data_IF_816172773367
#
_entry.id   IF_816172773367
#
_cell.length_a   1.000
_cell.length_b   1.000
_cell.length_c   1.000
_cell.angle_alpha   90.00
_cell.angle_beta   90.00
_cell.angle_gamma   90.00
#
_symmetry.space_group_name_H-M   'P 1'
#
loop_
_entity.id
_entity.type
_entity.pdbx_description
1 polymer ?
#
# COMPACT_ATOMS: atom_id res chain seq x y z
N UNK A 1 3.07 16.56 15.90
CA UNK A 1 2.62 17.95 14.68
C UNK A 1 3.47 17.40 13.52
N UNK A 2 4.59 17.01 13.63
CA UNK A 2 5.45 16.89 12.69
C UNK A 2 4.94 15.83 11.63
N UNK A 3 4.79 14.56 12.26
CA UNK A 3 3.96 13.44 11.26
C UNK A 3 2.50 14.21 10.56
N UNK A 4 1.93 14.49 11.50
CA UNK A 4 0.15 15.19 10.92
C UNK A 4 0.86 16.13 9.74
N UNK A 5 1.59 17.06 10.08
CA UNK A 5 1.86 17.87 8.92
C UNK A 5 2.25 17.55 7.06
N UNK A 6 3.00 16.35 7.66
CA UNK A 6 3.66 15.54 6.29
C UNK A 6 2.71 14.88 5.72
N UNK A 7 1.52 14.71 6.18
CA UNK A 7 0.36 13.58 6.04
C UNK A 7 -0.86 15.11 5.56
N UNK A 8 -0.69 16.20 5.73
CA UNK A 8 -1.79 16.98 5.52
C UNK A 8 -2.25 17.18 4.43
N UNK A 9 -0.91 16.99 3.29
CA UNK A 9 -1.28 17.03 2.10
C UNK A 9 -2.60 16.44 1.27
N UNK A 10 -3.47 16.38 0.59
CA UNK A 10 -4.52 16.26 -0.21
C UNK A 10 -3.45 15.04 -0.93
N UNK A 11 -2.27 15.46 -1.88
CA UNK A 11 -1.55 14.71 -2.90
C UNK A 11 -1.28 13.29 -1.78
N UNK A 12 -0.97 13.21 -0.58
CA UNK A 12 -1.25 12.19 0.52
C UNK A 12 -2.32 11.55 0.49
N UNK A 13 -3.23 11.75 0.75
CA UNK A 13 -4.61 11.48 0.75
C UNK A 13 -5.24 10.13 -0.70
N UNK A 14 -5.18 11.16 -1.64
CA UNK A 14 -5.08 10.85 -3.12
C UNK A 14 -4.35 9.63 -3.34
N UNK A 15 -2.99 9.45 -3.47
CA UNK A 15 -2.11 8.79 -3.36
C UNK A 15 -2.08 7.43 -2.60
N UNK A 16 -2.60 7.46 -1.31
CA UNK A 16 -3.61 6.43 -0.68
C UNK A 16 -4.59 5.42 -1.02
N UNK A 17 -5.24 6.53 -1.27
CA UNK A 17 -6.67 6.21 -1.90
C UNK A 17 -6.76 5.20 -3.42
N UNK A 18 -5.59 5.91 -4.13
CA UNK A 18 -5.56 5.23 -5.37
C UNK A 18 -4.42 4.11 -5.29
N UNK A 19 -3.58 4.05 -4.63
CA UNK A 19 -2.95 3.30 -4.17
C UNK A 19 -3.75 1.63 -3.21
N UNK A 20 -4.31 2.14 -2.33
CA UNK A 20 -5.30 1.18 -1.92
C UNK A 20 -6.27 0.66 -2.74
N UNK A 21 -6.54 1.29 -3.66
CA UNK A 21 -7.66 0.99 -4.71
C UNK A 21 -7.34 -0.36 -5.91
N UNK A 22 -6.37 0.55 -6.42
CA UNK A 22 -5.31 -0.34 -7.02
C UNK A 22 -4.95 -1.98 -6.40
N UNK A 23 -4.21 -1.95 -5.02
CA UNK A 23 -3.73 -3.06 -4.49
C UNK A 23 -5.03 -4.02 -4.16
N UNK A 24 -6.00 -3.43 -3.94
CA UNK A 24 -7.63 -4.27 -3.70
C UNK A 24 -7.97 -4.84 -5.06
N UNK A 25 -7.97 -4.43 -5.67
CA UNK A 25 -7.84 -4.97 -7.58
C UNK A 25 -6.72 -5.62 -8.21
N UNK A 26 -5.57 -5.11 -8.38
CA UNK A 26 -4.77 -6.05 -8.67
C UNK A 26 -3.96 -7.68 -7.74
N UNK A 27 -4.29 -7.27 -6.21
CA UNK A 27 -4.48 -8.90 -5.52
C UNK A 27 -5.10 -10.10 -6.43
N UNK A 28 -6.56 -10.14 -6.20
CA UNK A 28 -7.20 -10.64 -6.50
C UNK A 28 -6.99 -11.17 -8.02
N UNK A 29 -6.63 -9.96 -9.30
CA UNK A 29 -6.12 -10.53 -10.41
C UNK A 29 -4.83 -11.47 -10.72
N UNK A 30 -3.97 -10.90 -9.38
CA UNK A 30 -2.46 -11.97 -9.58
C UNK A 30 -2.94 -13.46 -9.01
N UNK A 31 -3.87 -13.20 -7.96
CA UNK A 31 -4.58 -14.71 -7.54
C UNK A 31 -4.94 -15.40 -9.09
N UNK A 32 -6.21 -14.88 -9.51
CA UNK A 32 -6.39 -15.60 -10.49
C UNK A 32 -5.31 -15.79 -11.31
N UNK A 33 -4.62 -15.13 -12.15
CA UNK A 33 -3.36 -15.65 -13.26
C UNK A 33 -2.59 -16.29 -12.74
N UNK A 34 -2.11 -16.83 -11.30
CA UNK A 34 -1.28 -17.60 -10.61
C UNK A 34 -2.06 -19.14 -10.27
N UNK A 35 -3.91 -18.89 -9.92
CA UNK A 35 -4.24 -20.20 -10.06
C UNK A 35 -5.06 -20.35 -11.67
N UNK A 36 -4.68 -19.62 -12.71
CA UNK A 36 -5.11 -20.39 -14.27
C UNK A 36 -3.30 -20.90 -14.85
N UNK A 37 -2.30 -20.27 -14.00
CA UNK A 37 -1.34 -20.74 -14.94
C UNK A 37 -0.52 -22.06 -13.91
N UNK A 38 -1.08 -22.55 -12.38
CA UNK A 38 -0.80 -23.42 -11.79
C UNK A 38 -1.66 -24.87 -11.75
N UNK A 39 -3.06 -24.60 -12.40
CA UNK A 39 -4.51 -25.58 -12.67
C UNK A 39 -5.24 -25.62 -11.62
N UNK A 40 -4.69 -24.01 -10.36
CA UNK A 40 -5.52 -24.44 -8.88
C UNK A 40 -6.85 -24.10 -8.99
N UNK A 41 -7.76 -24.87 -9.46
CA UNK A 41 -9.25 -24.69 -9.99
C UNK A 41 -10.21 -23.87 -8.09
N UNK A 42 -9.27 -24.40 -6.91
CA UNK A 42 -9.80 -24.32 -6.16
C UNK A 42 -9.83 -22.62 -5.88
N UNK A 43 -8.05 -22.15 -6.14
CA UNK A 43 -7.66 -20.81 -6.19
C UNK A 43 -8.48 -19.84 -6.96
N UNK A 44 -8.83 -20.18 -8.02
CA UNK A 44 -9.70 -19.35 -9.03
C UNK A 44 -10.89 -19.50 -8.44
N UNK A 45 -11.87 -20.58 -8.19
CA UNK A 45 -13.82 -20.25 -7.11
C UNK A 45 -13.01 -19.18 -6.67
N UNK A 46 -12.47 -19.37 -5.33
CA UNK A 46 -11.90 -19.00 -4.58
C UNK A 46 -11.84 -17.49 -4.62
N UNK A 47 -10.78 -17.02 -5.06
CA UNK A 47 -10.66 -15.44 -5.94
C UNK A 47 -11.87 -15.02 -6.60
N UNK A 48 -12.91 -15.80 -7.42
CA UNK A 48 -13.75 -15.73 -7.74
C UNK A 48 -14.98 -15.06 -6.90
N UNK A 49 -15.01 -15.88 -5.55
CA UNK A 49 -15.73 -15.21 -4.75
C UNK A 49 -15.14 -14.17 -3.84
N UNK A 50 -14.29 -14.53 -3.49
CA UNK A 50 -13.10 -12.93 -3.13
C UNK A 50 -13.67 -11.95 -3.85
N UNK A 51 -13.91 -11.69 -5.43
CA UNK A 51 -13.75 -10.33 -6.43
C UNK A 51 -15.55 -10.15 -6.29
N UNK A 52 -16.42 -11.11 -5.93
CA UNK A 52 -18.38 -10.87 -5.66
C UNK A 52 -17.95 -9.78 -4.18
N UNK A 53 -17.40 -10.61 -3.37
CA UNK A 53 -17.36 -10.22 -1.60
C UNK A 53 -16.93 -8.63 -2.11
N UNK A 54 -16.24 -7.94 -2.49
CA UNK A 54 -15.49 -6.83 -2.50
C UNK A 54 -17.21 -5.87 -2.91
N UNK A 55 -17.85 -6.40 -3.75
CA UNK A 55 -19.05 -5.60 -3.92
C UNK A 55 -20.00 -5.77 -2.66
N UNK A 56 -19.67 -6.94 -2.28
CA UNK A 56 -21.13 -7.39 -0.73
C UNK A 56 -20.38 -6.40 0.20
N UNK A 57 -19.16 -6.31 0.31
CA UNK A 57 -18.67 -5.46 1.60
C UNK A 57 -18.26 -3.87 1.95
N UNK A 58 -18.46 -3.64 0.62
CA UNK A 58 -18.20 -2.09 0.33
C UNK A 58 -18.77 -1.25 1.02
N UNK A 59 -19.94 -0.90 0.97
CA UNK A 59 -20.51 -0.04 1.80
C UNK A 59 -20.97 -0.14 3.55
N UNK A 60 -20.98 -1.21 3.74
CA UNK A 60 -20.42 -1.24 5.53
C UNK A 60 -18.85 -1.25 5.79
N UNK A 61 -17.76 -1.28 4.80
CA UNK A 61 -16.69 -0.59 4.67
C UNK A 61 -16.82 0.69 5.11
N UNK A 62 -17.72 1.26 4.03
CA UNK A 62 -17.55 2.87 3.98
C UNK A 62 -17.90 3.64 5.25
N UNK A 63 -19.15 2.52 5.69
CA UNK A 63 -19.32 3.01 6.37
C UNK A 63 -18.89 3.57 8.46
N UNK A 64 -17.82 2.22 8.44
CA UNK A 64 -16.82 1.82 9.09
C UNK A 64 -15.84 2.65 8.91
N UNK A 65 -15.28 2.87 8.15
CA UNK A 65 -14.62 4.52 7.52
C UNK A 65 -14.92 5.86 8.51
N UNK A 66 -15.90 6.28 7.91
CA UNK A 66 -16.94 7.12 8.70
C UNK A 66 -16.51 7.24 10.15
N UNK A 67 -16.85 6.03 10.61
CA UNK A 67 -16.85 5.87 12.22
C UNK A 67 -15.69 5.86 13.02
N UNK A 68 -14.72 4.87 11.91
CA UNK A 68 -13.44 5.67 12.58
C UNK A 68 -13.01 6.91 12.46
N UNK A 69 -13.24 7.70 11.50
CA UNK A 69 -13.17 9.00 11.28
C UNK A 69 -13.25 10.05 12.62
N UNK A 70 -14.66 9.71 12.34
CA UNK A 70 -15.53 10.35 13.89
C UNK A 70 -15.02 9.88 15.17
N UNK A 71 -14.82 8.92 15.61
CA UNK A 71 -14.21 8.29 17.16
C UNK A 71 -12.77 7.89 16.95
N UNK A 72 -12.28 8.47 16.23
CA UNK A 72 -10.88 8.59 16.22
C UNK A 72 -10.39 7.25 16.88
N UNK A 73 -10.67 5.86 15.81
CA UNK A 73 -10.51 4.94 16.03
C UNK A 73 -10.02 3.92 15.19
N UNK A 74 -8.97 3.13 15.07
CA UNK A 74 -8.98 1.58 13.93
C UNK A 74 -10.06 0.43 15.15
N UNK A 75 -10.94 0.17 14.12
CA UNK A 75 -12.05 -0.77 14.52
C UNK A 75 -11.60 -2.40 14.56
N UNK A 76 -11.43 -2.45 13.28
CA UNK A 76 -10.85 -3.50 12.87
C UNK A 76 -9.49 -4.21 13.36
N UNK A 77 -8.61 -3.19 13.75
CA UNK A 77 -6.64 -3.69 14.09
C UNK A 77 -6.51 -2.23 14.73
N UNK A 78 -6.92 -2.89 15.72
CA UNK A 78 -6.32 -1.46 16.94
C UNK A 78 -5.10 -1.77 16.74
N UNK A 79 -4.46 -2.82 16.44
CA UNK A 79 -2.77 -2.36 16.90
C UNK A 79 -1.72 -2.39 15.75
N UNK A 80 -2.42 -2.69 14.33
CA UNK A 80 -1.84 -1.95 13.22
C UNK A 80 -2.38 -1.04 12.68
N UNK A 81 -1.54 0.01 12.92
CA UNK A 81 -1.58 1.35 12.43
C UNK A 81 -0.43 1.62 11.03
N UNK A 82 -0.71 2.81 9.91
CA UNK A 82 0.15 3.02 9.10
C UNK A 82 1.68 3.89 9.55
N UNK A 83 0.77 4.35 11.28
CA UNK A 83 1.86 4.93 11.53
C UNK A 83 2.76 4.69 12.76
N UNK A 84 4.19 4.25 12.48
CA UNK A 84 4.66 3.72 13.22
C UNK A 84 5.39 4.18 14.83
N UNK A 85 5.51 3.58 15.68
CA UNK A 85 5.51 3.92 16.87
C UNK A 85 4.15 4.70 17.51
N UNK A 86 3.23 4.67 16.75
CA UNK A 86 1.74 5.44 18.17
C UNK A 86 0.89 3.91 17.90
N UNK A 87 0.30 3.89 19.73
CA UNK A 87 -0.56 3.26 19.71
C UNK A 87 -2.07 2.99 18.98
N UNK A 88 -2.40 4.81 18.78
CA UNK A 88 -3.36 5.27 17.86
C UNK A 88 -3.19 6.18 16.79
N UNK A 89 -3.23 6.15 15.44
CA UNK A 89 -2.95 7.64 14.86
C UNK A 89 -3.49 8.79 15.24
N UNK A 90 -4.88 8.76 15.99
CA UNK A 90 -5.13 9.95 16.50
C UNK A 90 -4.53 10.55 18.07
N UNK A 91 -3.34 9.44 18.56
CA UNK A 91 -2.57 10.38 19.83
C UNK A 91 -3.45 11.58 20.31
N UNK A 92 -2.99 12.11 21.34
CA UNK A 92 -3.16 13.75 21.72
C UNK A 92 -2.42 14.65 21.27
N UNK A 93 -3.60 14.95 20.22
CA UNK A 93 -2.70 15.82 19.45
C UNK A 93 -1.74 17.36 20.61
N UNK A 94 -1.45 18.12 19.56
CA UNK A 94 -1.19 19.66 20.16
C UNK A 94 -2.03 19.75 21.39
N UNK A 95 -2.25 19.87 22.30
CA UNK A 95 -3.77 20.08 22.98
C UNK A 95 -2.16 21.30 24.31
N UNK A 96 -2.75 22.35 24.04
CA UNK A 96 -2.70 23.28 25.57
C UNK A 96 -3.90 23.96 26.42
N UNK A 97 -3.95 23.52 27.45
CA UNK A 97 -4.81 24.20 28.49
C UNK A 97 -4.44 25.83 28.18
N UNK A 98 -5.33 26.04 28.45
CA UNK A 98 -5.41 27.91 28.96
C UNK A 98 -4.47 28.31 29.48
N UNK A 99 -3.49 29.22 29.02
CA UNK A 99 -2.52 29.47 29.70
C UNK A 99 -2.49 30.87 30.86
N UNK A 100 -3.46 31.51 30.61
CA UNK A 100 -4.21 32.54 31.51
C UNK A 100 -5.67 32.14 31.98
N UNK A 101 -5.91 30.99 32.30
CA UNK A 101 -7.35 30.66 32.74
C UNK A 101 -8.37 31.50 33.29
N UNK A 102 -7.50 32.42 33.63
CA UNK A 102 -8.71 33.31 34.71
C UNK A 102 -8.75 34.20 34.13
N UNK A 103 -8.23 34.62 32.93
CA UNK A 103 -8.47 36.35 32.03
C UNK A 103 -9.23 35.65 30.51
N UNK A 104 -9.63 36.35 29.86
CA UNK A 104 -10.66 36.60 28.96
C UNK A 104 -9.89 35.76 27.63
N UNK A 105 -10.61 35.23 26.45
CA UNK A 105 -10.32 34.35 25.51
C UNK A 105 -9.32 35.26 24.80
N UNK A 106 -9.64 36.73 25.01
CA UNK A 106 -8.70 37.78 24.05
C UNK A 106 -7.70 37.94 24.76
N UNK A 107 -7.27 37.70 25.34
CA UNK A 107 -5.67 37.61 26.80
C UNK A 107 -4.51 37.47 25.79
N UNK A 108 -3.68 38.28 25.32
CA UNK A 108 -2.89 38.13 24.33
C UNK A 108 -1.96 36.57 24.33
N UNK A 109 -1.77 36.25 25.81
CA UNK A 109 -0.99 34.94 25.87
C UNK A 109 -1.84 33.78 25.77
N UNK A 110 -3.16 34.12 25.38
CA UNK A 110 -4.32 32.74 25.03
C UNK A 110 -4.72 32.43 23.48
N UNK A 111 -4.00 33.50 22.87
CA UNK A 111 -3.22 33.43 21.47
C UNK A 111 -2.85 32.32 20.69
N UNK A 112 -1.89 32.29 21.78
CA UNK A 112 -1.05 31.31 21.42
C UNK A 112 -1.20 30.06 21.75
N UNK A 113 -2.64 29.89 22.78
CA UNK A 113 -2.75 28.45 23.37
C UNK A 113 -3.71 28.15 22.14
N UNK A 114 -4.74 29.15 21.40
CA UNK A 114 -5.59 28.88 20.48
C UNK A 114 -4.87 28.60 19.19
N UNK A 115 -3.96 29.13 18.91
CA UNK A 115 -2.95 28.93 17.46
C UNK A 115 -2.40 27.46 18.10
N UNK A 116 -1.63 27.30 18.69
CA UNK A 116 -1.44 25.76 19.27
C UNK A 116 -2.89 24.85 18.76
N UNK A 117 -3.90 24.90 19.66
CA UNK A 117 -4.91 23.89 19.35
C UNK A 117 -5.84 24.09 18.00
N UNK A 118 -5.79 24.97 17.10
CA UNK A 118 -6.05 24.92 15.60
C UNK A 118 -5.12 24.16 15.14
N UNK A 119 -3.92 24.55 15.16
CA UNK A 119 -3.15 23.68 14.33
C UNK A 119 -2.82 22.45 14.65
N UNK A 120 -2.99 21.68 16.27
CA UNK A 120 -3.00 20.56 16.62
C UNK A 120 -4.78 20.07 15.89
N UNK A 121 -5.90 20.28 15.94
CA UNK A 121 -6.88 20.01 14.97
C UNK A 121 -6.85 20.25 13.93
N UNK A 122 -6.26 20.39 13.12
CA UNK A 122 -5.69 20.31 11.59
C UNK A 122 -5.03 19.14 11.39
N UNK A 123 -3.53 18.79 12.30
CA UNK A 123 -2.91 18.01 12.30
C UNK A 123 -3.27 16.68 12.27
N UNK A 124 -4.90 16.65 13.67
CA UNK A 124 -5.20 15.53 13.45
C UNK A 124 -6.42 14.67 12.77
N UNK A 125 -6.94 16.05 12.20
CA UNK A 125 -7.78 15.85 10.85
C UNK A 125 -7.43 15.08 9.50
N UNK A 126 -6.35 15.42 9.36
CA UNK A 126 -5.31 14.63 8.42
C UNK A 126 -5.06 13.01 8.89
N UNK A 127 -4.32 13.25 10.46
CA UNK A 127 -4.41 11.33 10.73
C UNK A 127 -5.29 10.82 10.51
N UNK A 128 -7.07 11.68 11.04
CA UNK A 128 -7.88 11.01 11.14
C UNK A 128 -8.71 10.34 9.87
N UNK A 129 -8.13 11.39 8.56
CA UNK A 129 -8.49 10.78 7.32
C UNK A 129 -7.50 9.90 6.62
N UNK A 130 -6.39 9.96 7.02
CA UNK A 130 -5.57 8.77 6.79
C UNK A 130 -5.86 7.24 7.51
N UNK A 131 -6.27 7.39 8.85
CA UNK A 131 -6.91 6.43 9.77
C UNK A 131 -8.30 5.91 9.09
N UNK A 132 -9.05 6.12 8.99
CA UNK A 132 -10.42 5.79 8.22
C UNK A 132 -9.82 5.42 6.85
N UNK A 133 -8.99 5.99 5.69
CA UNK A 133 -8.76 5.25 4.97
C UNK A 133 -8.44 3.68 4.75
N UNK A 134 -7.50 3.67 5.70
CA UNK A 134 -6.60 2.40 6.25
C UNK A 134 -7.92 1.43 6.42
N UNK A 135 -8.69 2.34 7.59
CA UNK A 135 -9.85 1.52 7.83
C UNK A 135 -10.89 0.73 6.58
N UNK A 136 -11.30 1.34 5.89
CA UNK A 136 -11.67 1.19 4.61
C UNK A 136 -11.13 0.00 3.95
N UNK A 137 -10.22 0.31 3.44
CA UNK A 137 -8.97 -0.49 2.89
C UNK A 137 -9.01 -1.74 3.70
N UNK A 138 -8.91 -2.15 4.35
CA UNK A 138 -8.20 -2.98 5.97
C UNK A 138 -10.43 -3.73 5.98
N UNK A 139 -11.02 -3.10 6.38
CA UNK A 139 -12.40 -3.69 6.41
C UNK A 139 -12.95 -4.43 4.56
N UNK A 140 -12.92 -3.56 4.03
CA UNK A 140 -13.53 -4.08 2.61
C UNK A 140 -12.55 -5.35 1.99
N UNK A 141 -11.34 -5.45 2.03
CA UNK A 141 -10.56 -6.90 1.88
C UNK A 141 -11.02 -7.73 3.02
N UNK A 142 -10.68 -7.49 4.28
CA UNK A 142 -11.38 -8.53 5.48
C UNK A 142 -12.55 -9.47 5.28
N UNK A 143 -13.79 -8.18 4.63
CA UNK A 143 -15.12 -8.56 4.87
C UNK A 143 -15.21 -9.37 3.63
N UNK A 144 -14.41 -9.22 2.15
CA UNK A 144 -14.47 -9.93 1.33
C UNK A 144 -13.72 -11.12 1.15
N UNK A 145 -12.98 -11.12 1.97
CA UNK A 145 -12.43 -12.49 2.43
C UNK A 145 -13.11 -13.47 2.91
N UNK A 146 -13.87 -13.06 4.08
CA UNK A 146 -14.70 -13.66 4.93
C UNK A 146 -16.13 -14.70 4.19
N UNK A 147 -16.50 -13.02 3.27
CA UNK A 147 -17.75 -13.66 2.21
C UNK A 147 -16.91 -14.67 1.39
N UNK A 148 -15.97 -14.97 0.83
CA UNK A 148 -15.17 -15.86 0.21
C UNK A 148 -15.44 -17.30 0.98
N UNK A 149 -14.44 -17.41 2.19
CA UNK A 149 -14.95 -18.10 3.07
C UNK A 149 -16.48 -18.68 3.33
N UNK A 150 -16.93 -18.13 3.71
CA UNK A 150 -19.22 -18.04 3.41
C UNK A 150 -19.57 -18.89 2.83
N UNK A 151 -19.14 -18.28 1.82
CA UNK A 151 -19.93 -18.70 0.68
C UNK A 151 -19.60 -19.99 -0.26
N UNK A 152 -18.30 -20.36 0.42
CA UNK A 152 -17.77 -21.89 -0.31
C UNK A 152 -18.86 -23.31 0.74
N UNK A 153 -18.99 -22.46 2.00
CA UNK A 153 -19.97 -23.53 2.68
C UNK A 153 -21.18 -23.25 2.71
N UNK A 154 -21.42 -22.78 2.02
CA UNK A 154 -23.16 -22.13 1.93
C UNK A 154 -23.96 -23.75 1.44
N UNK A 155 -25.23 -23.71 2.13
CA UNK A 155 -25.84 -24.70 1.46
C UNK A 155 -26.56 -24.81 -0.07
N UNK A 156 -26.74 -25.53 -0.72
CA UNK A 156 -27.28 -25.24 -2.12
C UNK A 156 -28.92 -25.39 -1.93
N UNK A 157 -29.62 -25.93 -0.47
CA UNK A 157 -31.18 -25.92 -0.91
C UNK A 157 -31.25 -24.86 -0.73
N UNK A 158 -30.81 -23.38 -0.45
CA UNK A 158 -31.13 -22.33 0.59
C UNK A 158 -31.64 -21.68 -0.99
N UNK A 159 -32.50 -21.01 -0.67
CA UNK A 159 -33.22 -19.79 -1.22
C UNK A 159 -32.22 -18.51 -1.67
N UNK A 160 -33.09 -17.86 -2.56
CA UNK A 160 -31.57 -16.52 -2.34
C UNK A 160 -32.00 -15.59 -0.73
N UNK A 161 -32.95 -15.38 -0.53
CA UNK A 161 -33.15 -14.48 0.75
C UNK A 161 -31.89 -14.99 1.73
N UNK A 162 -32.76 -16.50 2.13
CA UNK A 162 -32.07 -17.60 2.97
C UNK A 162 -30.34 -17.43 3.19
N UNK A 163 -30.13 -17.39 1.92
CA UNK A 163 -28.39 -17.36 1.35
C UNK A 163 -27.95 -16.06 1.69
N UNK A 164 -29.03 -15.04 1.93
CA UNK A 164 -28.36 -13.60 2.21
C UNK A 164 -28.77 -13.48 3.73
N UNK A 165 -29.44 -14.07 4.62
CA UNK A 165 -29.97 -13.94 5.96
C UNK A 165 -28.15 -15.07 6.44
N UNK A 166 -28.15 -15.96 5.42
CA UNK A 166 -26.95 -17.30 6.14
C UNK A 166 -25.69 -16.61 6.26
N UNK A 167 -25.13 -15.87 4.77
CA UNK A 167 -24.60 -15.13 4.91
C UNK A 167 -23.91 -13.73 6.11
N UNK A 168 -25.09 -12.79 6.33
CA UNK A 168 -24.88 -12.29 7.35
C UNK A 168 -24.66 -12.88 8.87
N UNK A 169 -25.69 -13.44 9.08
CA UNK A 169 -25.06 -14.37 10.69
C UNK A 169 -23.92 -15.23 10.31
N UNK A 170 -23.04 -15.76 9.43
CA UNK A 170 -22.07 -15.96 9.39
C UNK A 170 -21.23 -14.74 9.39
N UNK A 171 -21.09 -13.73 8.82
CA UNK A 171 -20.04 -13.15 8.59
C UNK A 171 -19.57 -11.79 10.10
N UNK A 172 -20.95 -12.15 10.84
CA UNK A 172 -20.73 -11.77 12.57
C UNK A 172 -20.02 -12.32 13.60
N UNK A 173 -19.40 -13.54 12.95
CA UNK A 173 -18.56 -14.23 13.38
C UNK A 173 -16.85 -13.92 13.24
N UNK A 174 -16.82 -13.19 11.98
CA UNK A 174 -15.71 -12.90 12.08
C UNK A 174 -15.01 -11.42 12.59
N UNK A 175 -16.31 -10.91 13.52
CA UNK A 175 -15.92 -9.83 14.44
C UNK A 175 -16.11 -10.36 15.54
N UNK A 176 -15.50 -9.42 16.51
CA UNK A 176 -16.42 -9.41 18.55
C UNK A 176 -16.76 -8.55 18.15
N UNK A 177 -17.59 -8.34 19.70
CA UNK A 177 -18.59 -7.25 19.99
C UNK A 177 -18.43 -5.99 20.00
N UNK A 178 -17.27 -5.23 19.61
CA UNK A 178 -16.25 -4.32 19.25
C UNK A 178 -16.29 -4.23 17.88
N UNK A 179 -16.61 -5.11 16.86
CA UNK A 179 -15.89 -5.12 15.37
C UNK A 179 -14.23 -5.03 15.21
N UNK A 180 -13.62 -5.64 16.23
CA UNK A 180 -12.27 -6.26 15.82
C UNK A 180 -12.10 -7.52 15.32
N UNK A 181 -11.14 -8.06 14.33
CA UNK A 181 -11.40 -9.04 13.51
C UNK A 181 -10.87 -10.04 14.34
N UNK A 182 -11.59 -11.19 14.32
CA UNK A 182 -11.59 -12.55 14.94
C UNK A 182 -10.53 -13.54 14.05
N UNK A 183 -10.47 -13.68 12.91
CA UNK A 183 -9.48 -14.49 11.80
C UNK A 183 -8.38 -13.81 11.53
N UNK A 184 -7.26 -14.53 12.05
CA UNK A 184 -5.63 -13.34 12.14
C UNK A 184 -5.63 -13.56 10.51
N UNK A 185 -6.19 -14.79 9.63
CA UNK A 185 -5.41 -15.08 8.53
C UNK A 185 -5.93 -13.83 7.59
N UNK A 186 -7.28 -13.69 7.62
CA UNK A 186 -7.75 -12.77 7.08
C UNK A 186 -7.23 -11.46 7.38
N UNK A 187 -7.26 -10.80 8.49
CA UNK A 187 -6.37 -9.74 8.83
C UNK A 187 -4.93 -9.45 8.59
N UNK A 188 -4.20 -10.37 8.19
CA UNK A 188 -2.65 -10.43 7.76
C UNK A 188 -2.95 -10.24 6.25
N UNK A 189 -3.90 -10.76 5.23
CA UNK A 189 -4.55 -10.61 4.39
C UNK A 189 -5.03 -9.22 3.84
N UNK A 190 -5.41 -8.42 4.45
CA UNK A 190 -5.53 -7.02 4.52
C UNK A 190 -4.86 -5.87 4.86
N UNK A 191 -3.72 -6.53 6.04
CA UNK A 191 -3.08 -5.54 6.33
C UNK A 191 -1.93 -5.93 5.39
N UNK A 192 -2.04 -6.72 4.60
CA UNK A 192 -1.11 -6.71 2.82
C UNK A 192 -1.64 -5.52 1.95
N UNK A 193 -2.45 -5.84 1.90
CA UNK A 193 -3.39 -4.83 0.88
C UNK A 193 -2.78 -3.08 1.41
N UNK A 194 -2.91 -2.92 2.68
CA UNK A 194 -2.78 -1.67 3.62
C UNK A 194 -1.64 -1.39 3.55
N UNK A 195 -0.11 -2.23 3.38
CA UNK A 195 1.05 -1.99 3.72
C UNK A 195 1.21 -2.20 5.59
N UNK A 196 0.50 -2.56 6.08
CA UNK A 196 0.93 -2.21 7.57
C UNK A 196 0.99 -4.01 7.91
N UNK A 197 1.39 -4.91 7.53
CA UNK A 197 2.11 -6.16 7.50
C UNK A 197 3.34 -5.75 8.38
N UNK A 198 3.73 -6.68 9.79
CA UNK A 198 4.72 -6.55 10.93
C UNK A 198 6.11 -6.58 9.60
N UNK A 199 6.78 -6.37 10.53
CA UNK A 199 8.03 -6.08 9.47
C UNK A 199 9.10 -7.35 9.99
N UNK A 200 8.98 -8.62 9.45
CA UNK A 200 10.03 -9.30 9.60
C UNK A 200 11.31 -9.33 10.67
N UNK A 201 10.49 -10.33 12.09
CA UNK A 201 11.77 -10.30 13.14
C UNK A 201 12.87 -10.25 12.56
N UNK A 202 14.35 -10.05 12.88
CA UNK A 202 15.18 -10.38 13.08
C UNK A 202 15.97 -9.23 11.27
N UNK A 203 14.73 -8.83 10.56
CA UNK A 203 15.76 -8.42 9.39
C UNK A 203 16.32 -6.70 9.77
N UNK A 204 16.80 -6.36 8.62
CA UNK A 204 17.57 -4.94 9.00
C UNK A 204 16.38 -3.78 8.96
N UNK A 205 15.41 -4.27 8.17
CA UNK A 205 14.20 -2.82 8.69
C UNK A 205 13.29 -3.24 10.21
N UNK A 206 13.54 -4.39 10.53
CA UNK A 206 12.77 -4.47 11.97
C UNK A 206 14.33 -3.83 12.77
N UNK A 207 15.15 -4.21 12.76
CA UNK A 207 16.51 -3.34 13.34
C UNK A 207 16.15 -1.74 13.59
N UNK A 208 15.97 -1.01 12.46
CA UNK A 208 15.82 0.07 11.95
C UNK A 208 14.67 1.22 13.10
N UNK A 209 13.63 -0.13 12.64
CA UNK A 209 12.17 0.43 13.59
C UNK A 209 12.11 0.22 14.66
N UNK A 210 13.00 -0.59 15.48
CA UNK A 210 13.29 -1.04 16.69
C UNK A 210 14.00 0.29 17.60
N UNK A 211 15.25 0.55 16.81
CA UNK A 211 15.82 1.84 16.73
C UNK A 211 15.32 3.22 16.97
N UNK A 212 14.46 3.32 15.73
CA UNK A 212 13.86 4.35 15.68
C UNK A 212 12.47 4.40 17.03
N UNK A 213 12.29 3.50 17.60
CA UNK A 213 11.06 3.58 18.68
C UNK A 213 12.11 3.53 20.02
N UNK A 214 12.96 3.33 19.73
CA UNK A 214 13.80 3.28 21.07
C UNK A 214 15.10 4.83 21.08
N UNK A 215 15.16 5.39 20.07
CA UNK A 215 15.73 6.52 19.93
C UNK A 215 14.83 7.61 19.30
N UNK A 216 13.60 8.00 19.53
CA UNK A 216 12.82 9.57 19.32
C UNK A 216 13.49 10.73 18.68
N UNK A 217 14.56 10.72 18.46
CA UNK A 217 15.33 11.90 17.39
C UNK A 217 15.15 11.42 16.21
N UNK A 218 15.14 9.56 15.85
CA UNK A 218 15.75 9.75 14.77
C UNK A 218 14.26 9.66 13.88
N UNK A 219 13.08 9.19 14.72
CA UNK A 219 11.70 9.54 14.13
C UNK A 219 11.22 11.11 13.53
N UNK A 220 12.30 11.94 13.41
CA UNK A 220 11.86 13.26 12.85
C UNK A 220 12.77 12.52 11.28
N UNK A 221 13.40 11.95 11.57
CA UNK A 221 14.07 11.57 10.40
C UNK A 221 13.47 10.15 9.72
N UNK A 222 13.07 9.62 10.31
CA UNK A 222 12.26 8.39 9.76
C UNK A 222 11.12 8.18 9.87
N UNK A 223 10.51 8.94 10.06
CA UNK A 223 9.02 8.85 10.39
C UNK A 223 8.00 7.73 10.41
N UNK A 224 8.40 7.63 9.19
CA UNK A 224 7.50 5.54 8.54
C UNK A 224 8.39 4.84 7.79
N UNK A 225 8.92 3.61 8.76
CA UNK A 225 9.70 2.91 8.33
C UNK A 225 8.86 1.54 7.72
N UNK A 226 7.73 0.73 8.39
CA UNK A 226 6.84 0.10 8.00
C UNK A 226 6.30 -0.21 6.73
N UNK A 227 5.79 1.29 6.46
CA UNK A 227 5.07 1.12 5.27
C UNK A 227 5.73 1.68 4.00
N UNK A 228 6.65 2.18 3.73
CA UNK A 228 7.70 1.91 3.14
C UNK A 228 8.27 0.95 2.50
N UNK A 229 8.65 0.33 3.52
CA UNK A 229 9.51 -1.54 3.40
C UNK A 229 8.96 -2.34 2.68
N UNK A 230 6.94 -2.58 3.15
CA UNK A 230 6.34 -2.76 2.81
C UNK A 230 5.75 -2.37 1.11
N UNK A 231 5.98 -1.49 1.06
CA UNK A 231 5.48 -1.28 -0.45
C UNK A 231 7.10 -1.66 -1.59
N UNK A 232 7.97 -1.33 -1.15
CA UNK A 232 9.24 -1.60 -1.71
C UNK A 232 9.44 -3.26 -1.89
N UNK A 233 8.75 -4.09 -0.53
CA UNK A 233 8.32 -5.35 -0.85
C UNK A 233 7.87 -6.02 -1.96
N UNK A 234 6.41 -4.68 -1.77
CA UNK A 234 5.86 -5.42 -3.09
C UNK A 234 6.16 -5.25 -4.19
N UNK A 235 6.75 -3.83 -4.96
CA UNK A 235 7.13 -3.81 -5.77
C UNK A 235 8.38 -4.78 -6.13
N UNK A 236 9.24 -5.39 -5.45
CA UNK A 236 10.37 -6.33 -5.68
C UNK A 236 10.13 -7.64 -6.13
N UNK A 237 8.35 -8.12 -5.24
CA UNK A 237 8.36 -9.23 -5.74
C UNK A 237 6.94 -9.31 -6.46
N UNK A 238 7.10 -8.15 -7.61
CA UNK A 238 6.59 -8.07 -9.06
C UNK A 238 7.33 -7.35 -10.14
N UNK A 239 8.73 -7.45 -9.67
CA UNK A 239 9.82 -7.36 -10.87
C UNK A 239 10.10 -8.42 -10.92
N UNK A 240 10.45 -9.01 -12.20
CA UNK A 240 10.91 -9.94 -13.10
C UNK A 240 12.72 -10.07 -12.74
N UNK A 241 13.17 -11.31 -12.08
CA UNK A 241 14.81 -11.59 -11.87
C UNK A 241 14.41 -11.11 -10.41
N UNK A 242 14.43 -9.90 -9.96
CA UNK A 242 14.45 -9.10 -8.36
C UNK A 242 13.56 -9.99 -7.07
N UNK A 243 12.98 -10.46 -7.71
CA UNK A 243 11.47 -11.40 -7.45
C UNK A 243 12.20 -12.89 -6.84
N UNK A 244 12.60 -13.04 -7.22
CA UNK A 244 14.01 -14.43 -6.99
C UNK A 244 14.71 -14.23 -5.84
N UNK A 245 15.40 -12.90 -5.99
CA UNK A 245 16.27 -12.62 -4.61
C UNK A 245 15.54 -12.33 -3.93
N UNK A 246 14.29 -12.02 -3.64
CA UNK A 246 13.58 -12.37 -1.90
C UNK A 246 13.60 -13.53 -1.49
N UNK A 247 14.06 -13.77 -0.76
CA UNK A 247 13.62 -15.51 0.50
C UNK A 247 12.34 -15.67 0.16
N UNK A 248 11.51 -15.08 1.13
CA UNK A 248 9.98 -15.00 0.73
C UNK A 248 9.41 -15.24 -0.43
N UNK A 249 9.76 -14.50 -1.07
CA UNK A 249 8.83 -15.01 -2.68
C UNK A 249 9.82 -16.25 -2.96
N UNK A 250 10.90 -16.93 -3.06
CA UNK A 250 11.48 -17.97 -3.14
C UNK A 250 11.03 -19.06 -2.46
N UNK A 251 10.61 -18.78 -1.50
CA UNK A 251 10.28 -20.13 -0.26
C UNK A 251 8.99 -20.51 -0.58
N UNK A 252 8.00 -19.35 -0.99
CA UNK A 252 6.82 -19.54 -1.72
C UNK A 252 6.71 -20.47 -2.99
N UNK A 253 7.71 -19.92 -4.29
CA UNK A 253 7.33 -20.49 -5.19
C UNK A 253 7.95 -21.69 -5.19
N UNK A 254 9.31 -22.57 -4.21
CA UNK A 254 9.06 -23.63 -4.19
C UNK A 254 8.47 -24.60 -3.24
N UNK A 255 7.14 -24.09 -2.20
CA UNK A 255 6.68 -24.32 -1.67
C UNK A 255 5.33 -25.75 -2.03
N UNK A 256 5.84 -26.59 -0.99
CA UNK A 256 4.58 -27.38 -1.35
C UNK A 256 3.03 -27.21 -1.01
N UNK A 257 3.16 -25.48 -0.37
CA UNK A 257 1.64 -25.41 -0.53
C UNK A 257 0.91 -24.76 -1.94
N UNK A 258 -0.02 -25.66 -2.47
CA UNK A 258 0.13 -25.18 -3.44
C UNK A 258 -0.73 -23.79 -4.16
N UNK A 259 -1.29 -23.22 -3.10
CA UNK A 259 -1.85 -22.08 -3.28
C UNK A 259 -0.85 -20.94 -2.91
N UNK A 260 0.34 -20.90 -1.94
CA UNK A 260 1.17 -20.01 -1.89
C UNK A 260 2.28 -20.25 -3.32
N UNK A 261 2.90 -21.51 -3.77
CA UNK A 261 3.08 -21.51 -4.93
C UNK A 261 2.10 -20.64 -6.02
N UNK A 262 1.24 -20.96 -6.40
CA UNK A 262 0.39 -19.82 -7.35
C UNK A 262 0.14 -18.79 -7.33
N UNK A 263 0.33 -18.20 -5.79
CA UNK A 263 0.22 -16.99 -5.86
C UNK A 263 1.79 -16.34 -6.19
N UNK A 264 2.95 -17.14 -5.99
CA UNK A 264 4.58 -16.67 -6.80
C UNK A 264 4.58 -16.51 -8.00
N UNK A 265 3.86 -17.78 -8.94
CA UNK A 265 3.47 -17.70 -10.08
C UNK A 265 2.75 -16.61 -10.40
N UNK A 266 1.51 -16.45 -10.45
CA UNK A 266 0.79 -14.82 -10.09
C UNK A 266 1.48 -13.97 -10.50
N UNK A 267 2.28 -13.39 -9.45
CA UNK A 267 3.37 -12.10 -8.57
C UNK A 267 4.54 -12.30 -10.23
N UNK A 268 5.35 -13.41 -10.04
CA UNK A 268 6.03 -13.46 -11.31
C UNK A 268 5.21 -13.02 -12.80
N UNK A 269 4.22 -13.50 -13.10
CA UNK A 269 3.71 -13.30 -14.29
C UNK A 269 3.26 -11.74 -14.44
N UNK A 270 2.48 -11.57 -13.91
CA UNK A 270 1.74 -9.70 -13.74
C UNK A 270 3.25 -9.10 -13.54
N UNK A 271 4.01 -9.19 -12.69
CA UNK A 271 5.08 -8.34 -13.33
C UNK A 271 5.98 -8.22 -14.26
N UNK A 272 6.05 -9.90 -14.88
CA UNK A 272 6.80 -9.88 -16.35
C UNK A 272 6.13 -9.10 -17.16
N UNK A 273 4.78 -9.01 -17.28
CA UNK A 273 3.73 -8.39 -18.12
C UNK A 273 3.85 -6.93 -17.94
N UNK A 274 3.35 -6.32 -16.33
CA UNK A 274 3.86 -5.09 -16.33
C UNK A 274 5.56 -4.72 -16.80
N UNK A 275 6.77 -5.32 -16.81
CA UNK A 275 7.73 -4.96 -17.02
C UNK A 275 7.74 -4.91 -18.61
N UNK A 276 7.41 -6.12 -19.25
CA UNK A 276 7.80 -6.38 -20.49
C UNK A 276 6.96 -4.99 -21.39
N UNK A 277 5.18 -4.91 -20.62
CA UNK A 277 4.66 -3.58 -21.37
C UNK A 277 5.90 -2.07 -21.15
N UNK A 278 6.25 -2.20 -19.88
CA UNK A 278 6.92 -0.92 -19.68
C UNK A 278 8.31 -0.84 -20.49
N UNK A 279 8.91 -1.57 -20.56
CA UNK A 279 10.06 -2.01 -21.82
C UNK A 279 9.68 -1.52 -23.45
N UNK A 280 8.42 -1.82 -23.81
CA UNK A 280 7.85 -1.67 -25.43
C UNK A 280 7.63 -0.28 -24.80
N UNK A 281 6.61 0.40 -24.10
CA UNK A 281 6.82 2.29 -23.90
C UNK A 281 8.45 2.99 -23.79
N UNK A 282 9.18 2.23 -23.19
CA UNK A 282 9.98 2.89 -23.08
C UNK A 282 10.86 2.89 -24.27
N UNK A 283 11.03 2.09 -25.31
CA UNK A 283 11.77 1.94 -26.24
C UNK A 283 10.93 2.37 -26.96
N UNK A 284 9.97 2.88 -27.40
CA UNK A 284 8.62 3.89 -27.99
C UNK A 284 8.76 5.37 -27.67
N UNK A 285 9.36 5.47 -26.81
CA UNK A 285 9.49 7.03 -25.82
C UNK A 285 8.44 7.33 -25.63
N UNK A 286 7.19 6.44 -24.94
CA UNK A 286 6.19 6.79 -24.19
C UNK A 286 5.77 7.18 -23.00
N UNK A 287 7.35 5.98 -22.25
CA UNK A 287 7.47 6.05 -20.72
C UNK A 287 8.36 6.63 -20.48
N UNK A 288 8.90 7.41 -19.64
CA UNK A 288 10.29 7.77 -18.91
C UNK A 288 10.29 7.14 -17.31
N UNK A 289 11.46 6.60 -16.83
CA UNK A 289 11.72 6.43 -16.12
C UNK A 289 12.45 8.09 -15.33
N UNK A 290 13.79 7.96 -14.49
CA UNK A 290 14.42 8.73 -13.62
C UNK A 290 15.27 9.33 -14.57
N UNK A 291 14.95 8.96 -15.89
CA UNK A 291 16.51 9.77 -16.90
C UNK A 291 17.54 8.98 -16.60
N UNK A 292 18.48 9.61 -17.63
CA UNK A 292 19.61 9.34 -17.44
C UNK A 292 20.70 9.45 -16.16
N UNK A 293 21.48 8.74 -15.52
CA UNK A 293 21.73 8.68 -14.21
C UNK A 293 22.80 9.94 -14.34
N UNK A 294 24.07 9.76 -15.22
CA UNK A 294 24.91 11.15 -15.26
C UNK A 294 23.69 12.57 -15.14
N UNK A 295 24.03 13.09 -14.18
CA UNK A 295 23.82 14.43 -14.22
C UNK A 295 23.61 15.73 -15.22
N UNK A 296 24.76 15.30 -16.18
CA UNK A 296 25.04 16.68 -17.62
C UNK A 296 23.85 15.93 -18.57
N UNK A 297 23.89 14.41 -18.85
CA UNK A 297 23.07 14.03 -19.41
C UNK A 297 21.49 13.77 -18.93
N UNK A 298 21.16 14.29 -18.06
CA UNK A 298 19.69 14.18 -17.33
C UNK A 298 19.11 15.59 -17.56
N UNK A 299 20.21 17.00 -17.25
CA UNK A 299 19.91 17.63 -17.57
C UNK A 299 19.69 18.33 -18.91
N UNK A 300 20.39 17.79 -20.01
CA UNK A 300 19.95 17.87 -21.31
C UNK A 300 18.36 16.54 -21.48
N UNK A 301 18.39 15.84 -20.87
CA UNK A 301 17.03 15.17 -21.47
C UNK A 301 16.29 15.80 -21.10
N UNK A 302 16.24 16.60 -19.72
CA UNK A 302 15.08 17.33 -19.37
C UNK A 302 15.06 18.70 -20.49
N UNK A 303 16.12 19.20 -21.11
CA UNK A 303 15.79 20.31 -21.35
C UNK A 303 15.46 19.77 -22.99
N UNK A 304 15.37 18.68 -23.51
CA UNK A 304 14.41 18.07 -24.48
C UNK A 304 13.45 17.80 -24.37
N UNK A 305 12.59 18.71 -23.46
CA UNK A 305 11.29 17.86 -22.69
C UNK A 305 10.34 17.22 -21.57
N UNK A 306 11.80 16.29 -21.75
CA UNK A 306 11.16 14.96 -21.08
C UNK A 306 10.97 15.20 -20.22
N UNK A 307 9.95 14.52 -19.26
CA UNK A 307 9.54 14.31 -17.75
C UNK A 307 10.03 13.31 -16.93
N UNK A 308 10.23 13.25 -16.12
CA UNK A 308 10.77 11.71 -14.97
C UNK A 308 9.82 11.04 -14.64
N UNK A 309 9.46 10.01 -14.85
CA UNK A 309 8.73 9.30 -14.41
C UNK A 309 7.06 9.77 -14.66
N UNK A 310 6.63 9.64 -16.23
CA UNK A 310 6.01 10.23 -17.13
C UNK A 310 5.41 9.16 -18.00
N UNK A 311 4.15 9.22 -18.30
CA UNK A 311 3.76 8.42 -19.96
C UNK A 311 3.36 9.70 -20.63
N UNK A 312 3.78 10.11 -22.06
CA UNK A 312 3.46 10.74 -23.14
C UNK A 312 2.07 10.51 -23.24
N UNK A 313 0.65 11.03 -23.42
CA UNK A 313 -0.41 11.23 -23.85
C UNK A 313 -0.32 11.11 -25.29
N UNK A 314 -1.37 10.60 -26.06
CA UNK A 314 -1.51 10.82 -27.16
C UNK A 314 -1.80 12.33 -27.61
N UNK A 315 -2.30 13.64 -26.65
CA UNK A 315 -2.10 14.89 -27.20
C UNK A 315 -0.35 15.47 -26.77
N UNK A 316 0.04 14.79 -26.61
CA UNK A 316 1.87 15.18 -26.58
C UNK A 316 1.85 15.48 -25.01
N UNK A 317 1.17 15.24 -24.25
CA UNK A 317 1.12 15.60 -22.60
C UNK A 317 1.97 14.78 -21.82
N UNK A 318 2.80 14.93 -21.09
CA UNK A 318 3.46 14.62 -20.31
C UNK A 318 2.61 14.05 -19.11
N UNK A 319 2.52 12.91 -18.47
CA UNK A 319 1.13 13.01 -17.38
C UNK A 319 2.32 11.87 -16.54
N UNK A 320 2.61 12.28 -14.85
CA UNK A 320 3.20 11.54 -14.38
C UNK A 320 2.45 10.19 -13.33
N UNK A 321 2.87 9.06 -13.68
CA UNK A 321 2.53 7.69 -12.77
C UNK A 321 2.96 7.55 -11.58
N UNK A 322 3.95 8.55 -11.14
CA UNK A 322 5.11 8.47 -9.82
C UNK A 322 3.92 7.73 -8.58
N UNK A 323 2.63 8.24 -8.62
CA UNK A 323 1.79 8.18 -7.41
C UNK A 323 0.63 7.00 -7.33
N UNK A 324 1.45 5.97 -8.55
CA UNK A 324 0.50 4.88 -7.93
C UNK A 324 1.16 3.82 -7.70
N UNK A 325 2.25 3.88 -6.86
CA UNK A 325 2.97 2.98 -5.96
C UNK A 325 2.12 2.16 -5.21
N UNK A 326 2.39 0.79 -5.01
CA UNK A 326 3.58 0.19 -5.22
C UNK A 326 3.50 -0.46 -7.21
N UNK A 327 2.29 -0.08 -7.72
CA UNK A 327 2.38 -0.84 -9.09
C UNK A 327 2.80 -0.42 -10.19
N UNK A 328 3.24 1.11 -10.39
CA UNK A 328 4.15 1.75 -10.76
C UNK A 328 5.55 1.63 -10.40
N UNK A 329 5.78 0.83 -9.81
CA UNK A 329 7.30 0.61 -9.40
C UNK A 329 7.91 -0.20 -10.51
N UNK A 330 7.56 -1.52 -11.11
CA UNK A 330 8.06 -2.16 -11.77
C UNK A 330 7.91 -1.40 -13.08
N UNK A 331 7.06 -0.91 -13.84
CA UNK A 331 7.60 0.18 -14.54
C UNK A 331 8.56 1.82 -14.46
N UNK A 332 8.35 1.86 -13.55
CA UNK A 332 9.54 2.99 -12.88
C UNK A 332 11.38 1.94 -13.18
N UNK A 333 10.88 1.23 -12.56
CA UNK A 333 12.34 -0.07 -12.84
C UNK A 333 12.89 -0.39 -13.96
N UNK A 334 11.46 -0.71 -15.11
CA UNK A 334 11.78 -0.68 -16.58
C UNK A 334 12.55 0.20 -17.41
N UNK A 335 11.60 1.13 -17.19
CA UNK A 335 12.09 2.49 -17.50
C UNK A 335 13.39 2.98 -17.73
N UNK A 336 13.75 2.93 -16.18
CA UNK A 336 14.99 3.19 -15.89
C UNK A 336 15.95 2.54 -16.32
N UNK A 337 15.89 1.29 -16.36
CA UNK A 337 16.99 -0.28 -16.74
C UNK A 337 17.01 0.72 -18.42
N UNK A 338 16.13 0.85 -19.32
CA UNK A 338 16.04 1.28 -20.59
C UNK A 338 16.99 2.42 -20.64
N UNK A 339 16.63 3.31 -20.11
CA UNK A 339 16.86 4.94 -20.33
C UNK A 339 18.52 4.49 -19.81
N UNK A 340 19.24 3.58 -19.36
CA UNK A 340 19.88 3.62 -18.82
C UNK A 340 20.98 1.85 -18.87
N UNK A 341 20.58 1.94 -20.27
CA UNK A 341 20.92 0.44 -20.29
C UNK A 341 22.39 0.57 -21.44
N UNK A 342 22.50 1.54 -21.79
CA UNK A 342 23.87 1.63 -22.67
C UNK A 342 25.18 1.99 -21.64
N UNK A 343 25.34 1.87 -20.08
CA UNK A 343 25.77 2.02 -19.08
C UNK A 343 26.84 0.41 -18.46
N UNK A 344 25.41 -0.01 -18.99
CA UNK A 344 25.67 -1.61 -18.98
C UNK A 344 26.25 -2.01 -19.90
N UNK A 345 26.23 -1.94 -21.31
CA UNK A 345 26.53 -2.32 -22.66
C UNK A 345 28.60 -1.90 -22.32
N UNK A 346 28.58 -0.97 -21.52
CA UNK A 346 30.21 -0.61 -21.04
C UNK A 346 30.87 -1.08 -20.34
N UNK A 347 30.53 -1.80 -19.35
CA UNK A 347 30.74 -2.59 -18.28
C UNK A 347 31.15 -4.02 -18.01
N UNK A 348 30.23 -4.33 -18.90
CA UNK A 348 29.76 -6.19 -19.33
C UNK A 348 28.99 -6.53 -17.92
N UNK A 349 28.44 -5.67 -17.48
CA UNK A 349 27.49 -5.71 -16.44
C UNK A 349 26.32 -6.92 -16.30
N UNK A 350 26.11 -7.55 -15.20
CA UNK A 350 25.12 -8.94 -15.95
C UNK A 350 23.28 -8.30 -15.27
N UNK A 351 22.63 -9.19 -15.87
CA UNK A 351 20.95 -8.32 -15.75
C UNK A 351 20.36 -8.16 -14.38
N UNK A 352 21.11 -8.70 -13.00
CA UNK A 352 21.43 -8.53 -11.52
C UNK A 352 21.49 -7.08 -11.52
N UNK A 353 22.66 -6.44 -12.30
CA UNK A 353 23.12 -5.41 -11.58
C UNK A 353 22.22 -4.75 -12.48
N UNK A 354 22.02 -4.62 -13.74
CA UNK A 354 20.83 -4.20 -14.74
C UNK A 354 19.64 -3.80 -13.77
N UNK A 355 19.31 -4.52 -12.60
CA UNK A 355 17.98 -4.11 -12.45
C UNK A 355 17.86 -3.78 -11.04
N UNK A 356 19.41 -3.71 -10.20
CA UNK A 356 19.75 -3.08 -9.35
C UNK A 356 19.31 -1.63 -9.57
N UNK A 357 20.05 -0.96 -10.64
CA UNK A 357 20.38 -0.09 -11.01
C UNK A 357 19.21 0.73 -11.61
N UNK A 358 18.02 -0.24 -12.25
CA UNK A 358 16.53 0.55 -12.29
C UNK A 358 16.25 0.64 -11.09
N UNK A 359 16.38 -0.04 -9.53
CA UNK A 359 16.10 0.55 -8.69
C UNK A 359 16.80 1.99 -8.01
N UNK A 360 17.81 1.78 -8.26
CA UNK A 360 19.05 2.97 -7.89
C UNK A 360 18.18 4.18 -8.67
N UNK A 361 17.73 4.07 -9.69
CA UNK A 361 17.67 5.31 -10.58
C UNK A 361 16.26 5.69 -10.43
N UNK A 362 15.58 4.88 -10.05
CA UNK A 362 13.99 5.21 -9.21
C UNK A 362 14.01 5.79 -8.19
N UNK A 363 14.53 5.46 -7.24
CA UNK A 363 14.80 6.03 -6.30
C UNK A 363 14.75 7.47 -5.91
N UNK A 364 15.73 7.84 -6.95
CA UNK A 364 15.78 9.60 -7.08
C UNK A 364 14.89 10.41 -6.91
#
# INVERSE_FOLDING_TARGET
FYRGMLLASAKTHVTNVVSGTVETMITPATRMIGGVLTGDKELIKETGRHIIGLGYGFNESFMKMLDSIWHERNILDPMGTKIDGLISPYGNGLAMSKLAPNQSSWHPVNWLTLAVNTTGKVARGSMRLLGGEDEFFKQWNYRAQAYAKITKNVPENLTRAQKKEYIAREMDKYFNDVGVATDQDLLQYSRKITFTEELRRGSWSDGLHRASTKFPPLQLFLPFIRTPVNILGRAVERTPILNMVRKHHRDMFMSGDKTARAQAVGNTALGTMLWGSAMYWAMSGRITGGGPIDPDQNKLWRQAGNQPYSILTPSGNWVSYNRLDPTAMPYVFAASAYENAHVFAEEEGTLEEMALMGILGGIR
#
